data_IF_456255562499
#
_entry.id   IF_456255562499
#
_cell.length_a   1.000
_cell.length_b   1.000
_cell.length_c   1.000
_cell.angle_alpha   90.00
_cell.angle_beta   90.00
_cell.angle_gamma   90.00
#
_symmetry.space_group_name_H-M   'P 1'
#
loop_
_entity.id
_entity.type
_entity.pdbx_description
1 polymer ?
#
# COMPACT_ATOMS: atom_id res chain seq x y z
N UNK A 1 23.30 25.15 16.97
CA UNK A 1 23.89 24.12 16.57
C UNK A 1 22.71 23.14 16.12
N UNK A 2 22.54 22.43 15.09
CA UNK A 2 20.95 21.90 15.28
C UNK A 2 21.08 20.68 16.54
N UNK A 3 19.81 20.59 16.96
CA UNK A 3 19.05 19.37 17.54
C UNK A 3 18.61 18.19 17.09
N UNK A 4 19.28 17.19 17.96
CA UNK A 4 19.46 16.12 17.65
C UNK A 4 18.53 15.20 18.55
N UNK A 5 18.19 13.80 17.87
CA UNK A 5 17.26 12.87 18.48
C UNK A 5 17.90 11.41 18.34
N UNK A 6 18.01 11.27 19.81
CA UNK A 6 19.09 9.67 19.73
C UNK A 6 17.34 8.90 20.13
N UNK A 7 17.30 8.31 20.00
CA UNK A 7 17.19 7.02 19.77
C UNK A 7 17.73 5.52 20.52
N UNK A 8 17.81 5.33 21.62
CA UNK A 8 18.67 4.35 22.17
C UNK A 8 18.34 3.25 22.55
N UNK A 9 19.01 2.09 22.43
CA UNK A 9 18.78 0.59 22.88
C UNK A 9 17.74 -0.72 21.93
N UNK A 10 17.47 0.03 20.75
CA UNK A 10 16.37 -0.45 20.37
C UNK A 10 16.73 -2.15 19.79
N UNK A 11 16.08 -3.31 19.53
CA UNK A 11 16.19 -4.21 18.75
C UNK A 11 15.52 -3.01 16.95
N UNK A 12 16.56 -3.19 16.49
CA UNK A 12 16.59 -2.67 14.77
C UNK A 12 16.03 -3.58 13.68
N UNK A 13 14.98 -3.95 13.52
CA UNK A 13 14.40 -4.51 12.17
C UNK A 13 14.48 -3.50 11.05
N UNK A 14 15.68 -3.52 10.13
CA UNK A 14 16.32 -2.17 9.59
C UNK A 14 15.99 -2.35 8.05
N UNK A 15 14.52 -3.55 7.63
CA UNK A 15 13.72 -3.70 6.22
C UNK A 15 14.40 -4.86 5.41
N UNK A 16 15.69 -5.15 5.58
CA UNK A 16 16.41 -5.93 4.64
C UNK A 16 17.13 -7.11 5.44
N UNK A 17 17.71 -6.64 6.54
CA UNK A 17 18.86 -7.78 7.34
C UNK A 17 18.15 -8.06 8.20
N UNK A 18 18.83 -9.27 8.79
CA UNK A 18 18.39 -9.76 10.26
C UNK A 18 18.48 -8.96 11.18
N UNK A 19 17.58 -8.63 12.51
CA UNK A 19 17.16 -8.01 13.01
C UNK A 19 18.66 -7.61 14.00
N UNK A 20 18.58 -6.61 14.90
CA UNK A 20 20.09 -6.24 15.74
C UNK A 20 19.59 -5.81 16.93
N UNK A 21 19.42 -6.20 17.94
CA UNK A 21 20.01 -5.88 19.23
C UNK A 21 20.72 -4.61 19.64
N UNK A 22 20.33 -3.54 20.76
CA UNK A 22 21.08 -2.70 21.79
C UNK A 22 22.13 -1.91 20.93
N UNK A 23 20.93 -1.51 19.53
CA UNK A 23 20.99 -0.11 18.55
C UNK A 23 20.85 1.37 19.36
N UNK A 24 21.36 2.13 18.43
CA UNK A 24 21.56 3.15 18.44
C UNK A 24 21.15 3.97 17.06
N UNK A 25 20.19 4.98 17.33
CA UNK A 25 19.69 5.26 15.79
C UNK A 25 19.35 7.08 16.47
N UNK A 26 20.55 7.81 15.38
CA UNK A 26 20.86 9.46 15.82
C UNK A 26 19.81 10.30 14.51
N UNK A 27 19.19 10.65 14.78
CA UNK A 27 17.70 12.04 13.67
C UNK A 27 18.76 13.27 13.96
N UNK A 28 19.36 13.83 12.83
CA UNK A 28 19.72 15.26 12.53
C UNK A 28 18.48 15.88 11.04
N UNK A 29 17.97 17.00 12.00
CA UNK A 29 16.71 16.96 10.66
C UNK A 29 15.88 16.08 10.56
N UNK A 30 15.84 16.26 9.35
CA UNK A 30 14.69 14.97 8.87
C UNK A 30 15.62 13.69 8.37
N UNK A 31 16.76 14.00 8.61
CA UNK A 31 17.54 12.05 8.72
C UNK A 31 18.13 11.67 9.61
N UNK A 32 18.45 10.18 9.05
CA UNK A 32 19.16 9.65 9.62
C UNK A 32 20.67 9.87 9.63
N UNK A 33 21.15 10.24 10.68
CA UNK A 33 22.67 10.86 11.25
C UNK A 33 23.92 9.50 10.95
N UNK A 34 23.04 8.53 11.80
CA UNK A 34 24.14 7.93 12.37
C UNK A 34 22.93 6.30 12.71
N UNK A 35 23.36 5.14 12.08
CA UNK A 35 23.12 3.71 12.74
C UNK A 35 24.16 3.37 13.88
N UNK A 36 24.42 2.84 14.85
CA UNK A 36 25.29 1.87 15.65
C UNK A 36 25.14 1.35 16.67
N UNK A 37 25.96 0.28 16.77
CA UNK A 37 25.46 -0.77 18.10
C UNK A 37 25.95 0.30 19.36
N UNK A 38 25.18 0.36 20.46
CA UNK A 38 25.08 1.55 21.44
C UNK A 38 27.22 1.95 22.35
N UNK A 39 27.54 0.67 21.92
CA UNK A 39 29.12 0.81 22.12
C UNK A 39 29.94 2.07 20.93
N UNK A 40 29.54 2.39 19.83
CA UNK A 40 29.83 2.85 18.58
C UNK A 40 29.25 4.33 18.89
N UNK A 41 27.98 4.12 19.15
CA UNK A 41 27.22 5.12 19.01
C UNK A 41 28.05 6.62 19.68
N UNK A 42 27.28 7.78 18.77
CA UNK A 42 27.81 8.85 19.33
C UNK A 42 27.50 9.60 20.79
N UNK A 43 28.20 9.99 21.50
CA UNK A 43 27.71 10.77 23.19
C UNK A 43 26.56 11.59 22.82
N UNK A 44 25.48 11.35 23.73
CA UNK A 44 24.24 12.74 23.95
C UNK A 44 25.05 14.35 24.39
N UNK A 45 24.80 15.04 23.79
CA UNK A 45 25.15 16.60 23.88
C UNK A 45 23.78 17.11 25.08
N UNK A 46 24.31 17.98 25.58
CA UNK A 46 23.12 19.34 26.45
C UNK A 46 21.56 19.24 25.88
N UNK A 47 22.18 19.72 24.80
CA UNK A 47 20.15 19.96 23.55
C UNK A 47 19.86 18.81 23.30
N UNK A 48 20.53 17.63 23.20
CA UNK A 48 19.85 16.75 22.66
C UNK A 48 18.45 16.25 22.88
N UNK A 49 18.01 15.37 22.35
CA UNK A 49 16.86 15.25 23.07
C UNK A 49 17.18 13.07 22.62
N UNK A 50 17.10 12.61 24.01
CA UNK A 50 16.90 11.20 23.88
C UNK A 50 15.96 10.54 24.71
N UNK A 51 15.84 9.31 24.22
CA UNK A 51 14.48 7.90 24.23
C UNK A 51 15.19 7.05 24.13
N UNK A 52 15.04 6.18 25.87
CA UNK A 52 15.02 4.91 25.89
C UNK A 52 13.93 4.06 24.95
N UNK A 53 14.54 3.09 24.25
CA UNK A 53 14.20 2.22 23.54
C UNK A 53 14.22 0.50 24.00
N UNK A 54 14.65 0.38 24.94
CA UNK A 54 14.97 -1.10 25.67
C UNK A 54 13.81 -1.80 25.89
N UNK A 55 13.98 -3.14 24.84
CA UNK A 55 12.65 -3.53 24.82
C UNK A 55 11.78 -3.66 24.28
N UNK A 56 11.72 -2.57 22.87
CA UNK A 56 11.10 -2.13 21.84
C UNK A 56 12.08 -2.53 20.81
N UNK A 57 11.18 -2.49 19.52
CA UNK A 57 11.86 -2.67 17.81
C UNK A 57 11.55 -1.27 17.20
N UNK A 58 12.67 -1.16 17.01
CA UNK A 58 12.55 0.42 15.55
C UNK A 58 12.62 -0.22 14.32
N UNK A 59 11.87 -0.15 13.61
CA UNK A 59 11.57 -0.26 12.07
C UNK A 59 11.80 1.23 11.45
N UNK A 60 11.62 0.75 9.73
CA UNK A 60 11.22 1.71 8.97
C UNK A 60 9.65 1.87 8.84
N UNK A 61 9.14 3.00 8.71
CA UNK A 61 7.74 3.94 8.52
C UNK A 61 7.19 2.47 7.03
N UNK A 62 5.97 1.37 7.33
CA UNK A 62 5.05 1.18 6.16
C UNK A 62 4.58 1.33 5.42
N UNK A 63 4.64 1.57 4.19
CA UNK A 63 3.79 1.66 2.54
C UNK A 63 2.70 0.59 2.68
N UNK A 64 1.37 0.91 2.25
CA UNK A 64 0.02 0.64 2.37
C UNK A 64 0.42 0.90 0.30
N UNK A 65 0.50 -0.26 -0.46
CA UNK A 65 0.66 -0.16 -1.65
C UNK A 65 -0.49 -0.16 -2.74
N UNK A 66 -1.85 -0.38 -1.68
CA UNK A 66 -3.45 -0.45 -2.39
C UNK A 66 -4.33 0.33 -1.65
N UNK A 67 -4.00 1.70 -1.60
CA UNK A 67 -4.61 2.92 -1.30
C UNK A 67 -5.87 3.09 -1.87
N UNK A 68 -7.22 3.00 -1.51
CA UNK A 68 -8.63 3.66 -1.52
C UNK A 68 -8.76 4.82 -0.34
N UNK A 69 -8.37 6.13 -0.58
CA UNK A 69 -8.65 7.06 0.23
C UNK A 69 -9.84 7.44 0.30
N UNK A 70 -10.85 7.90 -0.68
CA UNK A 70 -12.10 7.56 -1.18
C UNK A 70 -13.18 7.26 -0.54
N UNK A 71 -12.79 5.05 -0.09
CA UNK A 71 -13.92 4.83 0.09
C UNK A 71 -14.34 4.94 1.74
N UNK A 72 -15.41 4.76 1.81
CA UNK A 72 -16.33 5.49 3.26
C UNK A 72 -16.85 4.42 4.17
N UNK A 73 -16.39 2.92 4.17
CA UNK A 73 -17.11 1.72 4.49
C UNK A 73 -18.41 1.42 3.17
N UNK A 74 -18.14 1.47 2.13
CA UNK A 74 -19.32 1.60 1.42
C UNK A 74 -19.69 -0.45 1.27
N UNK A 75 -20.96 -0.67 1.05
CA UNK A 75 -21.83 -1.99 1.18
C UNK A 75 -21.71 -2.36 -0.05
N UNK A 76 -21.60 -1.54 -1.15
CA UNK A 76 -21.64 -1.59 -2.71
C UNK A 76 -20.48 -1.23 -3.59
N UNK A 77 -20.19 -1.27 -4.82
CA UNK A 77 -19.50 -0.40 -5.68
C UNK A 77 -20.26 0.82 -6.31
N UNK A 78 -21.31 0.78 -6.57
CA UNK A 78 -22.13 1.97 -6.82
C UNK A 78 -22.07 3.19 -5.47
N UNK A 79 -22.04 2.97 -4.57
CA UNK A 79 -22.12 3.15 -3.39
C UNK A 79 -20.77 4.48 -3.58
N UNK A 80 -19.70 3.96 -3.58
CA UNK A 80 -18.26 4.66 -3.99
C UNK A 80 -18.48 6.40 -4.74
N UNK A 81 -19.42 6.09 -6.01
CA UNK A 81 -19.82 7.09 -6.86
C UNK A 81 -20.98 7.95 -5.96
N UNK A 82 -22.08 7.38 -5.48
CA UNK A 82 -23.47 7.52 -4.76
C UNK A 82 -23.45 8.02 -3.42
N UNK A 83 -22.55 7.87 -2.62
CA UNK A 83 -22.67 7.80 -1.54
C UNK A 83 -22.85 9.69 -0.50
N UNK A 84 -21.73 10.11 -1.60
CA UNK A 84 -20.99 11.15 -0.80
C UNK A 84 -21.21 12.40 -1.75
N UNK A 85 -21.38 13.40 -1.64
CA UNK A 85 -20.64 14.39 -2.65
C UNK A 85 -19.37 14.86 -2.35
N UNK A 86 -18.75 14.89 -3.91
CA UNK A 86 -17.14 14.85 -3.95
C UNK A 86 -16.62 15.82 -2.98
N UNK A 87 -17.06 16.68 -2.12
CA UNK A 87 -16.71 17.88 -1.48
C UNK A 87 -16.71 17.18 0.03
N UNK A 88 -17.74 16.39 0.42
CA UNK A 88 -17.39 15.11 1.82
C UNK A 88 -16.79 14.09 2.16
N UNK A 89 -16.60 13.56 0.65
CA UNK A 89 -15.95 12.59 0.73
C UNK A 89 -14.08 13.15 0.17
N UNK A 90 -13.54 14.11 -0.11
CA UNK A 90 -12.26 14.92 0.21
C UNK A 90 -11.99 14.97 1.66
N UNK A 91 -13.05 15.25 2.51
CA UNK A 91 -13.09 15.43 3.82
C UNK A 91 -12.61 13.77 4.83
N UNK A 92 -13.68 13.24 4.24
CA UNK A 92 -13.80 11.87 4.75
C UNK A 92 -11.95 10.82 4.26
N UNK A 93 -10.97 11.49 2.88
CA UNK A 93 -10.20 10.61 2.63
C UNK A 93 -9.35 11.31 3.74
N UNK A 94 -9.24 12.90 3.76
CA UNK A 94 -8.25 13.51 4.67
C UNK A 94 -7.96 12.54 5.55
N UNK A 95 -9.47 12.57 6.66
CA UNK A 95 -9.37 11.45 8.05
C UNK A 95 -8.53 10.09 7.81
N UNK A 96 -8.87 9.13 6.38
CA UNK A 96 -8.41 8.32 6.38
C UNK A 96 -7.06 8.45 6.11
N UNK A 97 -5.98 9.51 5.51
CA UNK A 97 -5.06 9.58 5.30
C UNK A 97 -4.63 9.90 6.28
N UNK A 98 -4.84 10.75 7.79
CA UNK A 98 -4.20 10.67 8.70
C UNK A 98 -4.14 9.20 9.58
N UNK A 99 -5.51 8.83 9.50
CA UNK A 99 -5.57 7.71 10.00
C UNK A 99 -4.37 6.46 9.89
N UNK A 100 -4.09 6.50 8.36
CA UNK A 100 -3.81 5.48 7.53
C UNK A 100 -1.89 5.59 8.25
N UNK A 101 -1.48 7.14 8.54
CA UNK A 101 -0.63 7.58 8.80
C UNK A 101 -0.04 7.43 10.54
N UNK A 102 -1.10 7.75 11.19
CA UNK A 102 -1.49 7.13 12.58
C UNK A 102 -1.62 5.31 13.16
N UNK A 103 -1.84 4.64 12.24
CA UNK A 103 -1.36 3.56 11.79
C UNK A 103 0.00 3.13 11.53
N UNK A 104 0.68 3.74 11.31
CA UNK A 104 2.27 3.50 11.23
C UNK A 104 2.87 3.35 9.60
N UNK A 105 1.76 3.67 9.01
CA UNK A 105 1.54 3.76 7.42
C UNK A 105 2.38 4.74 7.07
N UNK A 106 4.04 5.29 6.53
CA UNK A 106 4.45 7.12 6.09
C UNK A 106 4.20 6.79 4.87
N UNK A 107 4.31 5.76 3.97
CA UNK A 107 3.88 5.54 2.87
C UNK A 107 2.62 4.86 2.42
N UNK A 108 2.12 5.81 1.14
CA UNK A 108 1.15 5.15 0.30
C UNK A 108 0.83 4.80 -1.00
N UNK A 109 0.40 4.11 -1.64
CA UNK A 109 0.60 4.14 -3.59
C UNK A 109 -0.89 3.83 -3.78
N UNK A 110 -1.88 4.94 -4.39
CA UNK A 110 -2.82 4.85 -4.52
C UNK A 110 -3.40 3.44 -5.64
N UNK A 111 -4.59 2.92 -5.63
CA UNK A 111 -5.19 2.03 -6.33
C UNK A 111 -6.23 2.08 -6.97
N UNK A 112 -7.08 3.52 -6.97
CA UNK A 112 -8.23 4.55 -7.27
C UNK A 112 -9.13 4.88 -6.68
N UNK A 113 -9.02 6.52 -6.84
CA UNK A 113 -10.05 7.50 -6.29
C UNK A 113 -10.19 8.68 -7.20
N UNK A 114 -11.76 8.29 -6.91
CA UNK A 114 -13.05 9.45 -7.91
C UNK A 114 -12.42 10.79 -7.83
N UNK A 115 -12.97 11.70 -8.77
CA UNK A 115 -12.33 13.05 -8.62
C UNK A 115 -11.25 13.34 -8.24
N UNK A 116 -10.10 12.49 -8.68
CA UNK A 116 -9.01 12.87 -8.28
C UNK A 116 -8.98 13.56 -6.87
N UNK A 117 -9.46 13.06 -5.87
CA UNK A 117 -9.24 12.98 -4.35
C UNK A 117 -7.80 12.96 -3.77
N UNK A 118 -7.14 11.72 -4.42
CA UNK A 118 -5.76 11.66 -3.68
C UNK A 118 -4.46 12.38 -4.62
N UNK A 119 -5.23 13.13 -5.60
CA UNK A 119 -3.66 14.13 -5.95
C UNK A 119 -4.70 15.05 -5.20
N UNK A 120 -5.24 15.71 -4.35
CA UNK A 120 -5.73 16.65 -4.20
C UNK A 120 -4.92 16.50 -2.44
N UNK A 121 -5.27 15.20 -2.16
CA UNK A 121 -4.54 14.87 -0.72
C UNK A 121 -3.21 15.14 -0.98
N UNK A 122 -2.48 14.51 -1.55
CA UNK A 122 -0.83 13.92 -1.83
C UNK A 122 -0.49 15.40 -2.21
N UNK A 123 -0.94 16.31 -2.71
CA UNK A 123 -0.53 18.11 -2.65
C UNK A 123 -0.70 18.82 -1.46
N UNK A 124 -2.23 18.54 -0.74
CA UNK A 124 -2.20 19.10 0.67
C UNK A 124 -1.64 18.63 1.44
N UNK A 125 -0.76 17.29 1.38
CA UNK A 125 0.05 16.76 2.71
C UNK A 125 1.59 17.46 2.56
N UNK A 126 1.90 17.02 0.80
CA UNK A 126 2.99 17.99 0.57
C UNK A 126 3.47 19.22 1.39
N UNK A 127 2.17 19.78 0.90
CA UNK A 127 2.66 21.50 1.27
C UNK A 127 1.83 21.82 2.87
N UNK A 128 1.62 20.90 3.71
CA UNK A 128 1.69 20.98 5.27
C UNK A 128 0.38 21.16 5.65
N UNK A 129 -0.34 21.11 4.85
CA UNK A 129 -1.98 21.42 5.27
C UNK A 129 -2.59 20.87 6.05
N UNK A 130 -2.36 19.33 5.68
CA UNK A 130 -2.76 17.99 6.49
C UNK A 130 -2.23 17.22 6.51
N UNK A 131 -2.22 16.26 8.13
CA UNK A 131 -1.10 14.99 8.25
C UNK A 131 -1.68 13.95 6.64
N UNK A 132 -0.86 13.31 6.69
CA UNK A 132 -0.63 12.27 6.09
C UNK A 132 0.28 11.30 5.11
N UNK A 133 0.69 10.33 4.91
CA UNK A 133 1.50 9.65 4.26
C UNK A 133 2.47 10.25 3.36
N UNK A 134 3.36 9.90 2.76
CA UNK A 134 4.31 10.43 1.07
C UNK A 134 2.94 9.17 0.04
N UNK A 135 2.30 10.19 -0.66
CA UNK A 135 1.36 9.46 -1.87
C UNK A 135 1.65 9.32 -3.17
N UNK A 136 1.75 8.06 -3.57
CA UNK A 136 1.80 8.23 -5.32
C UNK A 136 0.15 8.18 -5.65
N UNK A 137 0.03 9.06 -5.89
CA UNK A 137 -1.80 9.36 -6.89
C UNK A 137 -2.26 8.84 -7.77
N UNK A 138 -2.84 7.76 -7.63
CA UNK A 138 -3.69 6.99 -9.21
C UNK A 138 -4.82 7.74 -9.67
N UNK A 139 -5.69 8.20 -9.08
CA UNK A 139 -7.13 9.06 -10.29
C UNK A 139 -7.73 7.70 -10.24
N UNK A 140 -8.90 8.57 -11.26
CA UNK A 140 -9.33 7.57 -12.13
C UNK A 140 -9.43 5.87 -12.48
N UNK A 141 -10.38 5.07 -12.45
CA UNK A 141 -9.79 3.72 -12.79
C UNK A 141 -10.18 3.84 -14.29
N UNK A 142 -9.44 3.43 -15.24
CA UNK A 142 -9.57 3.03 -16.80
C UNK A 142 -9.88 2.00 -16.93
N UNK A 143 -11.12 2.02 -17.42
CA UNK A 143 -11.79 0.89 -17.53
C UNK A 143 -12.59 1.01 -18.82
N UNK A 144 -13.01 -0.53 -19.74
CA UNK A 144 -13.83 -0.78 -20.79
C UNK A 144 -15.31 -0.66 -20.44
N UNK A 145 -16.08 0.04 -21.85
CA UNK A 145 -17.62 -0.19 -21.57
C UNK A 145 -17.71 -1.82 -21.21
N UNK A 146 -18.63 -1.59 -20.26
CA UNK A 146 -19.30 -2.65 -19.14
C UNK A 146 -18.13 -3.41 -18.35
N UNK A 147 -17.35 -2.91 -18.11
CA UNK A 147 -16.45 -3.27 -17.34
C UNK A 147 -16.69 -3.75 -15.57
N UNK A 148 -16.73 -4.20 -14.44
CA UNK A 148 -17.29 -4.48 -13.14
C UNK A 148 -17.29 -3.01 -12.59
N UNK A 149 -16.42 -1.83 -12.85
CA UNK A 149 -16.72 -0.63 -12.34
C UNK A 149 -16.99 0.39 -13.37
N UNK A 150 -17.59 0.02 -14.58
CA UNK A 150 -18.65 0.50 -15.22
C UNK A 150 -19.46 0.38 -14.54
N UNK A 151 -20.52 1.23 -13.57
CA UNK A 151 -21.28 0.61 -12.60
C UNK A 151 -22.91 1.52 -12.79
N UNK A 152 -22.56 2.35 -13.45
CA UNK A 152 -24.19 3.15 -14.09
C UNK A 152 -25.05 2.62 -14.73
N UNK A 153 -26.49 2.03 -14.45
CA UNK A 153 -27.11 1.63 -15.83
C UNK A 153 -27.24 2.58 -17.16
N UNK A 154 -27.05 1.81 -17.85
CA UNK A 154 -27.07 2.18 -19.06
C UNK A 154 -28.11 3.18 -20.21
N UNK A 155 -29.35 3.38 -18.85
CA UNK A 155 -30.09 3.96 -19.72
C UNK A 155 -30.16 5.50 -18.67
N UNK A 156 -29.51 5.68 -18.19
CA UNK A 156 -28.91 6.85 -17.16
C UNK A 156 -27.58 7.48 -18.12
N UNK A 157 -28.28 8.46 -18.60
CA UNK A 157 -27.86 9.45 -19.49
C UNK A 157 -27.41 10.31 -18.44
N UNK A 158 -26.72 10.55 -17.90
CA UNK A 158 -26.80 11.52 -16.46
C UNK A 158 -25.36 12.36 -16.66
N UNK A 159 -24.65 11.96 -17.83
CA UNK A 159 -23.19 12.59 -17.66
C UNK A 159 -22.04 12.81 -16.50
N UNK A 160 -22.58 11.70 -15.38
CA UNK A 160 -21.88 11.56 -14.24
C UNK A 160 -20.47 10.68 -14.50
N UNK A 161 -19.62 12.20 -13.72
CA UNK A 161 -18.21 11.71 -13.84
C UNK A 161 -18.32 10.63 -12.03
N UNK A 162 -17.76 9.54 -12.16
CA UNK A 162 -16.86 8.74 -10.85
C UNK A 162 -15.67 8.42 -10.63
N UNK A 163 -15.55 6.95 -10.01
CA UNK A 163 -14.28 6.20 -10.06
C UNK A 163 -13.87 6.27 -11.74
N UNK A 164 -15.06 5.93 -12.35
CA UNK A 164 -14.71 5.04 -13.46
C UNK A 164 -14.29 5.62 -14.68
N UNK A 165 -13.17 6.21 -15.24
CA UNK A 165 -13.45 6.08 -16.75
C UNK A 165 -13.53 5.50 -17.82
N UNK A 166 -14.58 5.23 -18.35
CA UNK A 166 -14.66 4.47 -19.70
C UNK A 166 -14.05 4.96 -20.63
N UNK A 167 -13.47 3.96 -21.46
CA UNK A 167 -12.78 3.70 -23.34
C UNK A 167 -12.94 2.47 -23.69
N UNK A 168 -13.21 2.97 -24.93
CA UNK A 168 -12.93 1.70 -26.18
C UNK A 168 -11.82 2.09 -27.24
N UNK A 169 -11.01 0.85 -27.06
CA UNK A 169 -10.34 1.32 -28.35
C UNK A 169 -9.01 1.57 -28.21
N UNK A 170 -7.71 1.86 -28.80
CA UNK A 170 -6.35 1.90 -28.72
C UNK A 170 -6.07 3.75 -28.09
N UNK A 171 -6.98 4.34 -29.12
CA UNK A 171 -6.79 5.79 -29.03
C UNK A 171 -7.56 6.29 -27.94
N UNK A 172 -8.49 6.04 -27.04
CA UNK A 172 -9.46 6.45 -26.25
C UNK A 172 -8.33 5.91 -24.95
N UNK A 173 -7.87 5.16 -24.92
CA UNK A 173 -7.13 4.12 -23.83
C UNK A 173 -6.01 5.79 -23.69
N UNK A 174 -5.52 5.57 -24.71
CA UNK A 174 -4.11 6.56 -25.05
C UNK A 174 -4.23 7.58 -24.94
N UNK A 175 -5.62 8.59 -24.80
CA UNK A 175 -6.45 9.64 -24.33
C UNK A 175 -6.33 10.06 -22.89
N UNK A 176 -7.15 8.50 -22.34
CA UNK A 176 -7.75 8.91 -20.68
C UNK A 176 -5.98 8.76 -20.08
N UNK A 177 -5.48 7.62 -20.17
CA UNK A 177 -3.81 8.01 -19.77
C UNK A 177 -3.50 8.90 -19.37
N UNK A 178 -2.92 9.96 -20.81
CA UNK A 178 -2.62 11.38 -20.86
C UNK A 178 -3.72 11.91 -20.07
N UNK A 179 -5.04 12.08 -19.91
CA UNK A 179 -5.89 12.83 -19.02
C UNK A 179 -5.72 12.50 -17.84
N UNK A 180 -5.39 11.34 -17.26
CA UNK A 180 -5.30 10.89 -15.72
C UNK A 180 -4.02 11.75 -15.82
N UNK A 181 -2.42 11.71 -15.92
CA UNK A 181 -1.48 12.04 -15.59
C UNK A 181 -1.01 13.67 -15.96
N UNK A 182 -1.89 14.10 -17.17
CA UNK A 182 -2.42 15.76 -17.03
C UNK A 182 -2.74 16.45 -15.67
N UNK A 183 -3.77 15.31 -14.59
CA UNK A 183 -4.76 15.73 -13.94
C UNK A 183 -3.81 15.79 -12.72
N UNK A 184 -2.11 15.19 -12.78
CA UNK A 184 -1.10 14.59 -11.74
C UNK A 184 -1.25 13.57 -11.29
N UNK A 185 -1.57 12.52 -11.63
CA UNK A 185 -1.72 11.30 -11.32
C UNK A 185 0.23 10.83 -11.62
N UNK A 186 0.39 10.01 -10.50
CA UNK A 186 1.58 9.31 -10.90
C UNK A 186 1.59 7.68 -11.08
N UNK A 187 0.40 7.04 -10.91
CA UNK A 187 0.28 5.54 -11.19
C UNK A 187 -1.36 6.00 -11.67
N UNK A 188 -1.50 4.77 -12.63
CA UNK A 188 -2.69 4.62 -13.80
C UNK A 188 -3.07 3.32 -13.41
N UNK A 189 -4.42 3.29 -13.15
CA UNK A 189 -5.02 2.07 -12.51
C UNK A 189 -5.97 1.98 -13.82
N UNK A 190 -5.82 0.38 -14.61
CA UNK A 190 -6.45 -0.37 -15.26
C UNK A 190 -7.17 -1.38 -14.78
N UNK A 191 -8.55 -2.46 -15.41
CA UNK A 191 -8.67 -3.49 -14.96
C UNK A 191 -8.95 -4.00 -16.49
N UNK A 192 -7.93 -5.20 -16.81
CA UNK A 192 -8.04 -5.41 -17.35
C UNK A 192 -9.23 -7.32 -17.59
N UNK A 193 -9.32 -7.54 -16.58
CA UNK A 193 -10.17 -8.95 -16.38
C UNK A 193 -11.11 -8.65 -14.42
N UNK A 194 -11.83 -8.79 -14.64
CA UNK A 194 -12.98 -9.53 -13.40
C UNK A 194 -12.45 -10.23 -12.29
N UNK A 195 -12.78 -10.68 -11.26
CA UNK A 195 -12.78 -11.40 -10.29
C UNK A 195 -12.59 -10.66 -9.20
N UNK A 196 -12.29 -11.64 -8.58
CA UNK A 196 -11.61 -11.22 -6.91
C UNK A 196 -12.77 -10.10 -6.11
N UNK A 197 -13.70 -10.85 -6.56
CA UNK A 197 -15.17 -10.00 -5.35
C UNK A 197 -15.82 -8.88 -6.55
N UNK A 198 -15.36 -9.30 -7.85
CA UNK A 198 -15.82 -8.18 -8.85
C UNK A 198 -16.91 -8.82 -9.39
N UNK A 199 -18.53 -8.08 -9.76
CA UNK A 199 -19.80 -9.05 -10.76
C UNK A 199 -18.96 -9.73 -11.80
N UNK A 200 -18.21 -9.03 -12.31
CA UNK A 200 -17.54 -9.79 -13.78
C UNK A 200 -16.47 -10.80 -13.83
N UNK A 201 -17.01 -11.79 -14.34
CA UNK A 201 -15.73 -13.07 -14.01
C UNK A 201 -13.99 -13.07 -14.30
N UNK A 202 -13.71 -13.88 -13.61
CA UNK A 202 -11.80 -13.54 -14.23
C UNK A 202 -11.90 -14.01 -15.53
N UNK A 203 -12.88 -15.29 -15.75
CA UNK A 203 -12.43 -15.95 -17.29
C UNK A 203 -12.44 -15.23 -18.53
N UNK A 204 -12.84 -14.32 -18.49
CA UNK A 204 -13.13 -12.86 -19.43
C UNK A 204 -11.97 -11.70 -19.79
N UNK A 205 -11.36 -11.41 -20.91
CA UNK A 205 -10.48 -10.25 -20.79
C UNK A 205 -11.58 -9.20 -20.64
N UNK A 206 -11.45 -7.83 -20.16
CA UNK A 206 -12.69 -6.89 -20.19
C UNK A 206 -11.75 -5.82 -21.54
N UNK A 207 -10.37 -5.80 -21.15
CA UNK A 207 -9.82 -5.06 -22.05
C UNK A 207 -8.98 -6.32 -23.14
N UNK A 208 -8.68 -5.72 -24.37
CA UNK A 208 -8.03 -6.42 -25.46
C UNK A 208 -6.42 -6.13 -24.58
N UNK A 209 -5.46 -7.02 -25.74
CA UNK A 209 -4.31 -7.23 -25.35
C UNK A 209 -3.39 -5.58 -25.70
N UNK A 210 -3.75 -5.06 -27.20
CA UNK A 210 -3.79 -4.06 -27.87
C UNK A 210 -4.14 -2.83 -26.93
N UNK A 211 -5.52 -2.94 -26.18
CA UNK A 211 -5.83 -1.65 -25.30
C UNK A 211 -4.78 -1.67 -23.87
N UNK A 212 -4.51 -3.03 -23.54
CA UNK A 212 -3.46 -2.89 -22.12
C UNK A 212 -2.13 -2.70 -22.68
N UNK A 213 -1.30 -2.75 -24.22
CA UNK A 213 -0.54 -2.49 -24.46
C UNK A 213 -0.22 -0.90 -24.47
N UNK A 214 -1.11 -0.26 -24.87
CA UNK A 214 -1.47 1.04 -25.25
C UNK A 214 -1.51 1.95 -24.27
N UNK A 215 -2.22 1.63 -23.08
CA UNK A 215 -2.12 2.07 -21.96
C UNK A 215 -0.87 2.16 -21.01
N UNK A 216 -0.41 1.11 -21.06
CA UNK A 216 0.90 0.52 -20.34
C UNK A 216 2.21 1.85 -20.93
N UNK A 217 2.62 1.70 -22.53
CA UNK A 217 3.32 2.42 -23.33
C UNK A 217 2.91 3.98 -23.12
N UNK A 218 1.85 4.60 -23.28
CA UNK A 218 1.23 5.51 -23.06
C UNK A 218 2.06 6.13 -21.52
N UNK A 219 1.44 5.55 -20.28
CA UNK A 219 2.09 5.79 -19.18
C UNK A 219 3.54 5.90 -18.95
N UNK A 220 4.04 4.80 -19.70
CA UNK A 220 5.58 5.25 -19.21
C UNK A 220 6.30 6.34 -20.60
N UNK A 221 5.80 6.66 -21.59
CA UNK A 221 5.73 7.56 -22.25
C UNK A 221 6.16 9.12 -21.74
N UNK A 222 5.26 9.22 -20.58
CA UNK A 222 5.33 10.48 -19.78
C UNK A 222 5.74 10.14 -18.21
N UNK A 223 6.40 8.72 -17.85
CA UNK A 223 6.96 9.46 -16.92
C UNK A 223 6.12 8.96 -15.86
N UNK A 224 4.79 8.57 -16.18
CA UNK A 224 3.93 7.46 -15.43
C UNK A 224 3.97 5.80 -15.08
N UNK A 225 3.52 5.54 -13.55
CA UNK A 225 3.82 3.93 -13.35
C UNK A 225 2.25 3.98 -14.01
N UNK A 226 1.91 2.52 -14.10
CA UNK A 226 0.98 1.83 -14.27
C UNK A 226 0.62 0.34 -13.73
N UNK A 227 -1.10 0.33 -13.32
CA UNK A 227 -1.00 -0.58 -12.39
C UNK A 227 -1.99 -1.54 -12.98
N UNK A 228 -2.37 -2.55 -12.72
CA UNK A 228 -3.53 -3.38 -13.04
C UNK A 228 -4.57 -4.05 -12.64
N UNK A 229 -5.82 -4.49 -12.05
CA UNK A 229 -6.75 -5.17 -11.63
C UNK A 229 -6.29 -6.52 -12.57
N UNK A 230 -6.05 -7.47 -11.71
CA UNK A 230 -5.16 -9.02 -13.02
C UNK A 230 -5.51 -10.28 -12.30
N UNK A 231 -6.80 -10.75 -12.73
CA UNK A 231 -6.99 -12.16 -11.92
C UNK A 231 -6.60 -13.07 -12.56
N UNK A 232 -6.94 -13.54 -14.41
CA UNK A 232 -6.99 -14.50 -15.19
C UNK A 232 -5.35 -14.57 -15.63
N UNK A 233 -4.88 -15.90 -15.88
CA UNK A 233 -3.72 -16.22 -15.96
C UNK A 233 -3.15 -15.32 -17.79
N UNK A 234 -4.31 -15.14 -18.62
CA UNK A 234 -4.34 -14.72 -19.66
C UNK A 234 -4.24 -13.05 -19.70
N UNK A 235 -4.84 -12.13 -19.16
CA UNK A 235 -4.85 -11.02 -18.83
C UNK A 235 -3.22 -10.39 -18.15
N UNK A 236 -3.14 -11.46 -17.04
CA UNK A 236 -1.56 -11.43 -16.17
C UNK A 236 -0.59 -11.35 -17.25
N UNK A 237 -0.41 -11.97 -17.93
CA UNK A 237 0.69 -12.49 -19.30
C UNK A 237 0.55 -11.41 -19.83
N UNK A 238 -0.48 -11.09 -20.64
CA UNK A 238 -0.77 -9.90 -21.68
C UNK A 238 -0.05 -8.67 -20.90
N UNK A 239 -0.35 -8.25 -19.18
CA UNK A 239 0.10 -6.80 -19.21
C UNK A 239 1.00 -6.78 -18.52
N UNK A 240 1.83 -7.84 -17.98
CA UNK A 240 3.64 -8.57 -17.76
C UNK A 240 4.17 -8.24 -19.31
N UNK A 241 3.85 -8.98 -20.46
CA UNK A 241 4.36 -8.80 -21.86
C UNK A 241 4.17 -7.49 -22.40
N UNK A 242 3.39 -6.50 -21.56
CA UNK A 242 3.47 -4.73 -21.72
C UNK A 242 4.41 -4.29 -20.98
N UNK A 243 4.79 -4.51 -19.69
CA UNK A 243 5.56 -3.92 -18.89
C UNK A 243 5.19 -3.21 -17.85
N UNK A 244 4.12 -3.77 -17.77
CA UNK A 244 2.64 -3.25 -16.53
C UNK A 244 3.95 -3.23 -15.22
N UNK A 245 3.81 -2.05 -14.54
CA UNK A 245 4.71 -2.29 -12.91
C UNK A 245 4.22 -2.78 -11.86
N UNK A 246 2.48 -3.02 -11.93
CA UNK A 246 1.94 -3.50 -10.76
C UNK A 246 1.01 -4.28 -11.12
N UNK A 247 1.22 -5.70 -10.57
CA UNK A 247 0.05 -6.71 -10.54
C UNK A 247 -0.96 -6.64 -9.78
N UNK A 248 -1.99 -6.05 -9.38
CA UNK A 248 -2.96 -6.19 -8.31
C UNK A 248 -3.43 -7.97 -8.32
N UNK A 249 -3.76 -8.28 -7.34
CA UNK A 249 -4.47 -9.65 -6.75
C UNK A 249 -3.32 -10.68 -7.49
N UNK A 250 -3.35 -11.12 -8.61
CA UNK A 250 -2.37 -11.68 -9.44
C UNK A 250 -2.92 -13.55 -9.37
N UNK A 251 -4.49 -13.82 -8.85
CA UNK A 251 -4.58 -15.08 -8.56
C UNK A 251 -4.06 -16.18 -9.16
N UNK A 252 -4.16 -15.83 -11.09
CA UNK A 252 -4.03 -16.72 -12.40
C UNK A 252 -2.39 -16.77 -12.59
N UNK A 253 -1.55 -16.13 -11.32
CA UNK A 253 -0.63 -16.67 -11.55
C UNK A 253 0.38 -17.62 -12.04
N UNK A 254 0.70 -18.17 -13.11
CA UNK A 254 1.55 -19.38 -13.17
C UNK A 254 2.65 -19.39 -13.61
N UNK A 255 3.92 -20.26 -13.47
CA UNK A 255 5.30 -20.04 -13.75
C UNK A 255 6.03 -19.66 -15.01
N UNK A 256 5.14 -19.23 -16.15
CA UNK A 256 5.53 -18.48 -17.00
C UNK A 256 5.31 -16.80 -16.75
N UNK A 257 4.13 -16.65 -15.73
CA UNK A 257 3.51 -15.42 -15.22
C UNK A 257 5.22 -14.78 -14.15
N UNK A 258 6.05 -15.48 -13.27
CA UNK A 258 6.97 -15.92 -12.19
C UNK A 258 7.93 -15.56 -13.54
N UNK A 259 8.46 -16.15 -14.50
CA UNK A 259 9.14 -15.55 -15.29
C UNK A 259 9.80 -14.44 -15.55
N UNK A 260 8.12 -13.72 -16.22
CA UNK A 260 7.97 -12.59 -16.68
C UNK A 260 7.73 -11.32 -15.78
N UNK A 261 6.91 -11.60 -14.06
CA UNK A 261 7.18 -10.87 -12.85
C UNK A 261 9.23 -10.46 -12.68
N UNK A 262 9.95 -11.35 -12.76
CA UNK A 262 11.25 -11.16 -12.31
C UNK A 262 11.72 -10.67 -13.84
N UNK A 263 11.81 -10.90 -15.20
CA UNK A 263 12.32 -10.54 -16.11
C UNK A 263 11.81 -8.81 -16.35
N UNK A 264 10.71 -8.21 -15.83
CA UNK A 264 10.35 -6.96 -15.93
C UNK A 264 10.63 -6.43 -15.10
N UNK A 265 10.56 -6.94 -13.63
CA UNK A 265 10.42 -6.31 -12.47
C UNK A 265 9.28 -6.01 -11.94
N UNK A 266 8.85 -6.48 -12.37
CA UNK A 266 6.92 -6.04 -11.51
C UNK A 266 6.92 -6.38 -10.42
N UNK A 267 5.78 -5.53 -10.07
CA UNK A 267 5.28 -5.83 -8.19
C UNK A 267 3.94 -6.62 -8.29
N UNK A 268 3.63 -7.38 -7.22
CA UNK A 268 2.76 -8.04 -6.93
C UNK A 268 2.28 -7.67 -5.83
N UNK A 269 0.75 -7.52 -5.72
CA UNK A 269 0.20 -6.65 -4.71
C UNK A 269 -0.52 -7.98 -4.61
N UNK A 270 -0.55 -9.13 -3.49
CA UNK A 270 -1.76 -10.33 -3.54
C UNK A 270 -3.00 -9.81 -2.78
N UNK A 271 -3.11 -9.65 -1.90
CA UNK A 271 -4.35 -8.94 -1.38
C UNK A 271 -5.35 -9.95 -1.05
N UNK A 272 -4.54 -11.19 0.10
CA UNK A 272 -5.46 -11.92 0.44
C UNK A 272 -6.20 -11.59 2.00
N UNK A 273 -6.17 -10.67 2.17
CA UNK A 273 -7.12 -10.81 3.52
C UNK A 273 -8.21 -10.29 2.88
N UNK A 274 -8.87 -10.00 1.76
CA UNK A 274 -10.16 -9.39 1.13
C UNK A 274 -10.71 -10.36 0.83
N UNK A 275 -10.38 -11.57 0.15
CA UNK A 275 -10.81 -13.05 0.09
C UNK A 275 -11.27 -13.49 1.66
N UNK A 276 -10.36 -13.36 2.44
CA UNK A 276 -10.50 -14.14 3.70
C UNK A 276 -11.42 -13.54 4.58
N UNK A 277 -11.72 -12.26 4.86
CA UNK A 277 -12.77 -11.63 5.87
C UNK A 277 -13.96 -11.78 4.59
N UNK A 278 -14.04 -12.00 3.59
CA UNK A 278 -15.55 -12.28 2.53
C UNK A 278 -16.01 -13.34 3.17
N UNK A 279 -15.33 -14.64 2.64
CA UNK A 279 -15.47 -15.72 2.94
C UNK A 279 -15.91 -16.06 4.50
N UNK A 280 -14.74 -15.55 4.86
CA UNK A 280 -15.61 -16.00 6.82
C UNK A 280 -16.80 -15.17 7.28
N UNK A 281 -17.16 -14.00 6.87
CA UNK A 281 -18.15 -13.16 6.93
C UNK A 281 -19.30 -13.93 6.27
N UNK A 282 -19.29 -14.52 5.05
CA UNK A 282 -20.35 -15.54 4.38
C UNK A 282 -20.70 -16.19 5.62
N UNK A 283 -19.63 -17.21 5.99
CA UNK A 283 -19.77 -18.59 6.51
C UNK A 283 -20.38 -18.03 7.97
N UNK A 284 -20.00 -16.89 8.47
CA UNK A 284 -20.69 -16.66 10.10
C UNK A 284 -22.23 -16.40 9.57
N UNK A 285 -22.82 -15.99 8.61
CA UNK A 285 -24.16 -15.37 8.44
C UNK A 285 -23.92 -14.16 8.34
N UNK A 286 -23.33 -13.48 8.88
CA UNK A 286 -23.74 -11.59 8.81
C UNK A 286 -24.15 -11.14 7.41
N UNK A 287 -23.10 -11.68 6.30
CA UNK A 287 -22.94 -11.02 4.88
C UNK A 287 -23.63 -12.66 4.05
N UNK A 288 -25.06 -12.84 4.01
CA UNK A 288 -25.31 -13.27 2.88
C UNK A 288 -25.03 -12.90 1.58
N UNK A 289 -25.45 -12.04 1.49
CA UNK A 289 -25.72 -11.26 0.22
C UNK A 289 -24.11 -11.63 -0.39
N UNK A 290 -22.89 -12.23 0.23
CA UNK A 290 -21.80 -12.96 -0.66
C UNK A 290 -21.85 -14.16 -1.35
N UNK A 291 -23.30 -14.61 -1.44
CA UNK A 291 -23.20 -15.90 -2.06
C UNK A 291 -22.48 -16.23 -3.44
N UNK A 292 -23.08 -15.23 -4.01
CA UNK A 292 -22.40 -15.10 -5.85
C UNK A 292 -20.99 -15.59 -5.41
N UNK A 293 -20.17 -14.40 -4.58
CA UNK A 293 -18.66 -14.45 -4.99
C UNK A 293 -17.74 -15.48 -4.11
N UNK A 294 -18.63 -16.37 -3.43
CA UNK A 294 -17.93 -17.10 -2.47
C UNK A 294 -17.05 -18.39 -3.54
N UNK A 295 -17.64 -19.05 -4.36
CA UNK A 295 -17.00 -19.99 -5.08
C UNK A 295 -15.51 -19.45 -5.62
N UNK A 296 -15.46 -18.40 -6.46
CA UNK A 296 -14.60 -17.90 -6.65
C UNK A 296 -13.02 -17.18 -5.62
N UNK A 297 -14.44 -16.77 -4.79
CA UNK A 297 -13.26 -16.29 -3.50
C UNK A 297 -12.26 -17.60 -2.68
N UNK A 298 -12.98 -18.76 -2.15
CA UNK A 298 -12.86 -20.19 -2.14
C UNK A 298 -11.51 -20.77 -3.25
N UNK A 299 -11.62 -20.41 -4.55
CA UNK A 299 -10.90 -20.39 -5.07
C UNK A 299 -9.28 -20.02 -5.25
N UNK A 300 -9.71 -18.68 -4.78
CA UNK A 300 -8.50 -18.05 -4.64
C UNK A 300 -7.73 -18.42 -3.53
N UNK A 301 -8.69 -18.57 -2.06
CA UNK A 301 -7.62 -18.74 -0.98
C UNK A 301 -7.26 -20.73 -0.93
N UNK A 302 -7.89 -21.28 -1.86
CA UNK A 302 -6.80 -22.61 -2.21
C UNK A 302 -6.00 -22.43 -2.64
N UNK A 303 -5.83 -21.79 -4.13
CA UNK A 303 -4.23 -21.63 -4.82
C UNK A 303 -3.81 -20.50 -4.72
N UNK A 304 -4.07 -19.54 -4.34
CA UNK A 304 -3.05 -18.33 -4.52
C UNK A 304 -2.17 -18.02 -3.31
N UNK A 305 -2.03 -18.71 -2.22
CA UNK A 305 -1.17 -18.96 -1.23
C UNK A 305 -0.04 -19.52 -1.56
N UNK A 306 -0.49 -21.13 -2.15
CA UNK A 306 1.24 -21.38 -2.72
C UNK A 306 1.51 -20.67 -3.68
N UNK A 307 1.20 -19.87 -4.63
CA UNK A 307 1.63 -18.60 -5.65
C UNK A 307 2.22 -17.69 -4.84
N UNK A 308 1.91 -16.80 -3.85
CA UNK A 308 2.28 -16.03 -3.10
C UNK A 308 3.82 -16.23 -2.56
N UNK A 309 3.63 -17.66 -2.01
CA UNK A 309 5.07 -18.21 -1.51
C UNK A 309 5.77 -18.41 -2.79
N UNK A 310 5.73 -18.70 -3.61
CA UNK A 310 6.74 -19.50 -4.89
C UNK A 310 7.13 -17.94 -5.69
N UNK A 311 6.20 -16.75 -5.56
CA UNK A 311 7.13 -15.55 -6.25
C UNK A 311 7.66 -15.42 -5.45
N UNK A 312 7.59 -15.23 -3.54
CA UNK A 312 8.66 -14.54 -2.75
C UNK A 312 9.95 -15.53 -2.73
N UNK A 313 9.79 -16.86 -2.91
CA UNK A 313 11.03 -17.48 -2.40
C UNK A 313 11.63 -17.63 -3.92
N UNK A 314 11.04 -16.82 -5.52
CA UNK A 314 11.60 -16.77 -6.49
C UNK A 314 12.67 -15.29 -6.61
N UNK A 315 11.51 -14.73 -5.38
CA UNK A 315 12.15 -13.20 -5.90
C UNK A 315 11.48 -11.99 -6.37
N UNK A 316 10.60 -12.84 -6.59
CA UNK A 316 9.65 -11.62 -7.27
C UNK A 316 9.60 -10.43 -6.36
N UNK A 317 9.16 -8.85 -6.89
CA UNK A 317 8.76 -7.87 -5.69
C UNK A 317 7.31 -7.84 -4.95
N UNK A 318 6.96 -8.45 -3.74
CA UNK A 318 5.60 -8.43 -3.24
C UNK A 318 5.68 -7.45 -2.45
N UNK A 319 4.54 -6.49 -2.85
CA UNK A 319 3.67 -5.46 -1.43
C UNK A 319 2.99 -6.04 -0.86
N UNK A 320 2.46 -4.66 0.49
CA UNK A 320 1.11 -5.26 0.67
C UNK A 320 0.61 -3.97 0.97
N UNK A 321 -0.83 -4.51 0.75
CA UNK A 321 -2.20 -3.43 0.01
C UNK A 321 -3.33 -4.13 -0.03
N UNK A 322 -4.62 -4.08 0.17
CA UNK A 322 -5.63 -4.96 0.25
C UNK A 322 -6.93 -3.25 -0.19
N UNK A 323 -8.06 -3.60 -0.22
CA UNK A 323 -8.98 -3.13 -0.27
C UNK A 323 -9.90 -2.28 0.64
N UNK A 324 -9.10 -1.47 1.73
CA UNK A 324 -9.45 -1.15 2.85
C UNK A 324 -10.89 -0.29 2.36
N UNK A 325 -11.72 -0.27 3.21
CA UNK A 325 -12.52 1.12 3.10
C UNK A 325 -14.33 0.22 2.65
N UNK A 326 -14.55 -1.19 2.26
CA UNK A 326 -15.67 -1.61 2.26
C UNK A 326 -16.35 -2.47 3.56
N UNK A 327 -17.28 -1.58 3.87
CA UNK A 327 -18.52 -1.98 5.29
C UNK A 327 -17.61 -2.12 6.07
N UNK A 328 -17.88 -2.84 6.97
CA UNK A 328 -17.76 -3.46 8.07
C UNK A 328 -16.69 -4.06 8.56
N UNK A 329 -16.90 -4.90 7.10
CA UNK A 329 -15.67 -5.98 7.21
C UNK A 329 -14.27 -6.01 7.56
N UNK A 330 -14.23 -4.87 6.18
CA UNK A 330 -12.87 -4.38 6.44
C UNK A 330 -12.67 -2.39 6.21
N UNK A 331 -12.73 -2.28 7.56
CA UNK A 331 -13.17 -0.99 7.49
C UNK A 331 -11.52 -0.01 7.82
N UNK A 332 -11.48 1.29 7.42
CA UNK A 332 -10.75 2.04 7.51
C UNK A 332 -9.85 1.95 8.99
N UNK A 333 -8.72 1.84 8.74
CA UNK A 333 -7.71 1.57 10.61
C UNK A 333 -7.62 0.32 11.01
N UNK A 334 -7.80 -0.81 10.01
CA UNK A 334 -7.43 -2.17 10.24
C UNK A 334 -6.69 -2.49 9.42
N UNK A 335 -5.67 -1.31 9.27
CA UNK A 335 -4.54 -1.91 7.43
C UNK A 335 -3.40 -3.00 7.81
N UNK A 336 -2.99 -3.34 8.99
CA UNK A 336 -2.29 -4.29 9.38
C UNK A 336 -2.70 -5.50 10.20
N UNK A 337 -3.90 -6.20 10.06
CA UNK A 337 -4.56 -7.43 10.13
C UNK A 337 -4.07 -8.21 8.41
N UNK A 338 -4.60 -7.29 7.35
CA UNK A 338 -3.06 -7.86 6.08
C UNK A 338 -2.16 -8.40 6.27
N UNK A 339 -1.57 -8.34 7.38
CA UNK A 339 -0.05 -8.22 7.09
C UNK A 339 0.34 -9.76 7.84
N UNK A 340 -0.71 -10.31 8.91
CA UNK A 340 -0.72 -11.40 9.50
C UNK A 340 -1.19 -12.84 8.92
N UNK A 341 -2.03 -12.23 7.63
CA UNK A 341 -2.45 -13.25 6.85
C UNK A 341 -1.26 -13.80 6.39
N UNK A 342 -0.24 -13.49 5.56
CA UNK A 342 0.55 -13.72 4.84
C UNK A 342 1.77 -14.77 5.29
N UNK A 343 1.88 -14.66 6.57
CA UNK A 343 2.79 -16.07 7.26
C UNK A 343 1.60 -17.11 7.41
N UNK A 344 0.00 -17.08 7.58
CA UNK A 344 -0.60 -17.61 8.29
C UNK A 344 -0.52 -18.73 7.12
N UNK A 345 -1.57 -18.18 5.86
CA UNK A 345 -2.17 -18.78 4.49
C UNK A 345 -0.62 -19.20 3.76
N UNK A 346 0.37 -18.75 3.61
CA UNK A 346 1.78 -18.43 2.50
C UNK A 346 2.53 -19.15 3.17
N UNK A 347 3.12 -19.22 4.08
CA UNK A 347 4.10 -19.86 4.89
C UNK A 347 5.14 -19.09 4.35
N UNK A 348 4.97 -17.61 4.41
CA UNK A 348 5.87 -16.92 4.40
C UNK A 348 6.93 -16.35 5.93
N UNK A 349 7.83 -15.71 5.68
CA UNK A 349 8.24 -15.49 7.29
C UNK A 349 7.35 -13.95 7.30
N UNK A 350 7.43 -13.54 9.04
CA UNK A 350 7.52 -12.21 9.07
C UNK A 350 8.35 -10.96 8.58
N UNK A 351 9.40 -11.11 8.52
CA UNK A 351 10.20 -10.58 7.83
C UNK A 351 10.31 -10.42 6.45
N UNK A 352 9.62 -11.15 5.53
CA UNK A 352 9.12 -10.82 4.35
C UNK A 352 8.39 -9.88 4.30
N UNK A 353 7.35 -10.37 4.96
CA UNK A 353 5.99 -9.30 5.02
C UNK A 353 6.49 -8.22 5.23
N UNK A 354 7.72 -7.56 6.44
CA UNK A 354 7.95 -6.22 6.55
C UNK A 354 8.76 -5.83 5.98
N UNK A 355 9.51 -6.64 4.81
CA UNK A 355 10.14 -6.27 3.92
C UNK A 355 9.16 -5.72 2.43
N UNK A 356 8.37 -6.82 1.83
CA UNK A 356 7.24 -6.11 1.13
C UNK A 356 6.99 -4.61 2.07
N UNK A 357 6.23 -4.80 2.80
CA UNK A 357 5.38 -3.01 3.47
C UNK A 357 6.57 -2.05 4.10
N UNK A 358 7.83 -2.09 3.81
CA UNK A 358 8.97 -1.27 3.73
C UNK A 358 10.03 -1.27 2.50
N UNK A 359 10.32 -1.67 2.52
CA UNK A 359 11.86 -1.58 1.47
C UNK A 359 11.03 -1.76 -0.03
N UNK A 360 9.99 -3.10 -0.66
CA UNK A 360 9.30 -2.87 -1.56
C UNK A 360 8.49 -2.21 -2.22
N UNK A 361 7.85 -1.23 -0.78
CA UNK A 361 7.05 -0.45 -1.14
C UNK A 361 7.22 0.72 -1.66
N UNK A 362 9.08 1.25 -0.55
CA UNK A 362 9.97 2.28 -0.66
C UNK A 362 10.36 2.17 -2.61
N UNK A 363 10.56 0.92 -2.39
CA UNK A 363 11.01 0.47 -3.98
C UNK A 363 10.13 0.83 -5.10
N UNK A 364 8.52 0.51 -4.88
CA UNK A 364 7.52 0.78 -5.83
C UNK A 364 7.15 1.92 -6.11
N UNK A 365 7.53 3.01 -4.86
CA UNK A 365 7.73 4.57 -5.08
C UNK A 365 8.51 5.22 -5.90
N UNK A 366 9.62 4.38 -6.40
CA UNK A 366 11.01 5.17 -6.61
C UNK A 366 11.90 5.87 -5.04
N UNK A 367 11.29 5.47 -4.22
CA UNK A 367 12.28 6.43 -3.01
C UNK A 367 12.84 5.41 -2.20
N UNK A 368 13.66 4.19 -2.77
CA UNK A 368 14.88 3.30 -2.11
C UNK A 368 15.95 4.26 -1.45
N UNK A 369 16.51 5.30 -1.86
CA UNK A 369 17.41 6.28 -1.95
C UNK A 369 17.00 7.11 -0.49
N UNK A 370 15.95 7.12 -0.74
CA UNK A 370 15.33 8.18 0.81
C UNK A 370 14.79 7.25 1.97
N UNK A 371 13.94 6.01 1.57
CA UNK A 371 13.09 5.26 2.42
C UNK A 371 13.24 4.22 2.22
N UNK A 372 12.34 3.10 3.16
CA UNK A 372 12.23 1.92 3.26
C UNK A 372 13.23 1.42 4.10
N UNK A 373 14.32 1.80 4.71
CA UNK A 373 15.47 1.22 4.83
C UNK A 373 15.35 2.30 6.39
N UNK A 374 16.08 1.50 8.19
CA UNK A 374 16.75 2.61 8.22
C UNK A 374 18.55 2.32 7.99
N UNK A 375 18.56 3.14 7.33
CA UNK A 375 20.35 4.00 6.55
C UNK A 375 20.88 5.12 7.01
N UNK A 376 21.97 5.88 7.08
CA UNK A 376 22.56 6.16 7.50
C UNK A 376 22.50 7.09 6.14
N UNK A 377 21.73 8.63 6.06
CA UNK A 377 21.86 9.78 4.86
C UNK A 377 19.94 9.58 4.68
N UNK A 378 18.89 8.36 4.96
CA UNK A 378 17.78 8.47 4.57
C UNK A 378 16.71 9.02 5.29
N UNK A 379 15.69 9.34 5.22
CA UNK A 379 14.89 10.16 5.74
C UNK A 379 14.13 9.13 7.15
N UNK A 380 14.42 10.25 8.54
CA UNK A 380 13.51 9.82 9.56
C UNK A 380 12.31 9.26 9.36
N UNK A 381 11.67 8.23 8.44
CA UNK A 381 10.24 8.18 8.96
C UNK A 381 10.13 6.69 9.08
N UNK A 382 10.02 6.45 10.63
CA UNK A 382 10.46 5.46 11.65
C UNK A 382 9.13 4.96 12.47
N UNK A 383 9.32 3.57 13.07
CA UNK A 383 8.42 3.35 14.11
C UNK A 383 8.96 2.87 15.09
N UNK A 384 8.63 3.09 16.16
CA UNK A 384 8.85 2.57 17.59
C UNK A 384 7.69 1.08 18.21
N UNK A 385 8.07 0.61 18.13
CA UNK A 385 7.16 -0.60 18.69
C UNK A 385 7.04 -1.05 19.57
N UNK A 386 6.17 -1.29 20.29
CA UNK A 386 5.67 -1.78 22.08
C UNK A 386 5.71 -3.58 21.62
N UNK A 387 6.59 -4.92 21.48
CA UNK A 387 6.19 -5.77 20.86
C UNK A 387 7.19 -6.34 19.62
N UNK A 388 7.71 -7.52 19.39
CA UNK A 388 8.71 -7.59 18.15
C UNK A 388 7.72 -8.40 16.75
N UNK A 389 7.68 -7.51 15.95
CA UNK A 389 6.83 -7.62 14.97
C UNK A 389 7.92 -8.95 13.91
N UNK A 390 9.12 -9.10 14.53
CA UNK A 390 9.45 -10.08 13.63
C UNK A 390 9.22 -11.64 13.97
N UNK A 391 8.58 -11.62 15.16
CA UNK A 391 7.66 -12.51 15.66
C UNK A 391 6.34 -13.01 15.99
N UNK A 392 5.52 -11.63 15.34
CA UNK A 392 4.34 -11.85 15.61
C UNK A 392 3.91 -10.31 14.92
N UNK A 393 3.54 -10.35 13.21
CA UNK A 393 3.32 -8.81 13.03
C UNK A 393 1.58 -8.29 13.62
N UNK A 394 1.25 -9.24 14.54
CA UNK A 394 -0.11 -9.23 15.16
C UNK A 394 0.39 -7.82 16.02
N UNK A 395 0.97 -7.55 16.77
CA UNK A 395 1.30 -6.54 17.48
C UNK A 395 1.40 -4.93 17.03
N UNK A 396 1.49 -5.08 15.25
CA UNK A 396 0.98 -3.69 14.66
C UNK A 396 -0.18 -2.98 14.05
N UNK A 397 -0.97 -4.27 14.78
CA UNK A 397 -2.86 -4.46 14.77
C UNK A 397 -3.19 -3.23 15.98
N UNK A 398 -2.61 -3.32 17.29
CA UNK A 398 -2.96 -2.36 18.22
C UNK A 398 -1.98 -1.28 17.74
N UNK A 399 -2.43 0.12 17.55
CA UNK A 399 -2.28 1.62 17.56
C UNK A 399 -1.23 1.85 18.86
N UNK A 400 -1.98 1.29 19.63
CA UNK A 400 -1.09 1.78 21.04
C UNK A 400 0.07 1.27 21.29
N UNK A 401 0.39 -0.29 20.76
CA UNK A 401 1.78 -0.67 20.58
C UNK A 401 2.49 0.47 19.36
N UNK A 402 2.55 1.16 18.97
CA UNK A 402 2.87 2.23 18.75
C UNK A 402 3.48 3.31 19.14
N UNK A 403 4.43 3.01 20.08
CA UNK A 403 5.21 4.13 20.91
C UNK A 403 5.57 5.33 20.04
N UNK A 404 6.17 4.97 19.15
CA UNK A 404 6.38 6.91 18.03
C UNK A 404 6.29 6.45 17.00
N UNK A 405 6.03 7.58 15.81
CA UNK A 405 5.60 7.35 14.59
C UNK A 405 6.34 8.57 13.69
N UNK A 406 7.43 8.15 13.56
CA UNK A 406 8.23 9.57 12.68
C UNK A 406 8.23 9.75 11.07
N UNK A 407 7.75 11.11 10.69
CA UNK A 407 8.16 11.13 9.47
C UNK A 407 8.63 12.07 9.13
N UNK A 408 9.77 12.21 8.27
CA UNK A 408 11.26 13.31 8.10
C UNK A 408 11.19 13.39 9.35
N UNK A 409 11.64 12.65 10.36
CA UNK A 409 12.35 13.17 11.91
C UNK A 409 11.40 13.42 12.56
N UNK A 410 10.37 14.19 12.24
CA UNK A 410 9.39 14.99 13.26
C UNK A 410 8.32 13.86 13.90
N UNK A 411 8.14 13.93 14.81
CA UNK A 411 7.39 13.12 15.87
C UNK A 411 5.42 13.20 14.83
N UNK A 412 4.95 12.42 14.48
CA UNK A 412 3.33 12.13 14.17
C UNK A 412 2.88 11.84 15.88
N UNK A 413 3.83 10.72 16.25
CA UNK A 413 3.09 10.00 17.27
C UNK A 413 4.09 9.90 18.13
N UNK A 414 4.34 10.33 19.50
CA UNK A 414 5.19 9.74 20.59
C UNK A 414 4.87 9.41 22.32
N UNK A 415 4.73 8.53 22.50
CA UNK A 415 4.26 8.08 24.04
C UNK A 415 5.27 8.08 24.56
N UNK A 416 6.60 8.11 24.34
CA UNK A 416 8.38 7.61 24.88
C UNK A 416 8.28 8.85 26.09
N UNK A 417 9.08 8.36 26.73
CA UNK A 417 9.72 9.43 27.77
C UNK A 417 11.04 9.57 27.59
N UNK A 418 10.72 11.10 27.51
CA UNK A 418 12.41 11.46 27.13
C UNK A 418 13.46 11.80 28.49
N UNK A 419 14.43 11.24 28.23
CA UNK A 419 15.59 10.82 28.70
C UNK A 419 16.44 12.50 28.75
N UNK A 420 16.97 12.67 30.55
CA UNK A 420 17.56 13.59 30.44
C UNK A 420 19.06 13.27 30.19
N UNK A 421 19.50 14.01 29.42
CA UNK A 421 21.29 13.82 29.62
C UNK A 421 22.33 14.14 30.48
N UNK A 422 23.13 12.59 30.91
CA UNK A 422 23.81 12.91 31.89
C UNK A 422 24.46 14.46 31.89
N UNK A 423 25.15 15.03 32.60
CA UNK A 423 25.87 16.53 32.57
C UNK A 423 27.06 15.51 32.66
N UNK A 424 27.84 15.85 31.62
CA UNK A 424 29.77 15.66 32.29
C UNK A 424 30.06 16.47 33.65
N UNK A 425 30.81 15.83 34.70
CA UNK A 425 30.98 16.01 35.95
C UNK A 425 32.04 16.96 35.72
#
# INVERSE_FOLDING_TARGET
>A
MAKRTFLCGARLIDGVNAPQDNMVIVIKNDRIAKVASASKAPVPRKNDKVYDLAGKVLMPGMAFCHYHPAYDNVNSLQEIDLKHPPTTLTLIAAKNAELLLNSGYTMAVGAGAAHYIDVALRNCINNGLIPGPRILACGSDVVSTGDSVDMHPKWWNLGLKGLAKVCDGPDEFRKAVREEIANGVDIVKLYPTGGHGLPNSSAFMSMSEEEVQIAVHTAHDRGAKIRGHLISTRGIKAALKAGIDVVDHGDGTDDECLELFLKQGTFLAPSLYFPSVLVSGYLSGEHPGLEPLIPELEHTLENHPATVKQANDAGVPLVVGDDFGFGSLMPHGDYAKELAVYPELCGVTNLDVIRWATYNGAALQGRLDDLGTVEEGKLADLLVVDGDPSRDLRVLQDRDNLKAILKGGDFVKCTLERQRVPQPA
#
